data_IF_660752021676
#
_entry.id   IF_660752021676
#
_cell.length_a   1.000
_cell.length_b   1.000
_cell.length_c   1.000
_cell.angle_alpha   90.00
_cell.angle_beta   90.00
_cell.angle_gamma   90.00
#
_symmetry.space_group_name_H-M   'P 1'
#
loop_
_entity.id
_entity.type
_entity.pdbx_description
1 polymer ?
#
# COMPACT_ATOMS: atom_id res chain seq x y z
N UNK A 1 59.59 -41.96 -14.81
CA UNK A 1 59.26 -41.64 -13.51
C UNK A 1 57.68 -41.27 -13.71
N UNK A 2 56.57 -41.35 -13.45
CA UNK A 2 55.31 -41.07 -13.99
C UNK A 2 54.81 -40.37 -12.60
N UNK A 3 54.29 -39.02 -12.77
CA UNK A 3 53.39 -38.22 -11.77
C UNK A 3 51.95 -38.76 -12.74
N UNK A 4 51.30 -38.62 -11.44
CA UNK A 4 50.14 -39.30 -11.40
C UNK A 4 49.49 -38.08 -11.30
N UNK A 5 47.75 -37.92 -12.21
CA UNK A 5 46.84 -37.73 -11.86
C UNK A 5 46.60 -37.30 -10.05
N UNK A 6 45.79 -35.92 -9.83
CA UNK A 6 45.02 -35.70 -8.79
C UNK A 6 43.82 -34.75 -9.31
N UNK A 7 42.85 -35.67 -9.73
CA UNK A 7 41.85 -35.40 -10.24
C UNK A 7 40.33 -33.96 -9.10
N UNK A 8 40.11 -33.41 -9.03
CA UNK A 8 39.74 -32.10 -8.34
C UNK A 8 38.14 -33.08 -8.50
N UNK A 9 37.69 -33.64 -7.34
CA UNK A 9 36.37 -33.72 -6.97
C UNK A 9 35.21 -32.86 -6.38
N UNK A 10 34.75 -32.04 -7.58
CA UNK A 10 34.28 -31.02 -7.13
C UNK A 10 32.52 -32.04 -7.19
N UNK A 11 32.20 -32.57 -6.07
CA UNK A 11 30.68 -33.40 -5.79
C UNK A 11 29.98 -32.23 -5.94
N UNK A 12 29.05 -32.80 -6.49
CA UNK A 12 27.54 -32.25 -6.91
C UNK A 12 27.32 -31.95 -5.25
N UNK A 13 26.96 -30.18 -5.21
CA UNK A 13 26.11 -30.23 -3.62
C UNK A 13 25.20 -29.17 -4.05
N UNK A 14 24.43 -29.00 -5.85
CA UNK A 14 23.33 -28.07 -5.62
C UNK A 14 22.20 -28.74 -5.56
N UNK A 15 21.67 -29.23 -4.41
CA UNK A 15 19.95 -29.41 -4.07
C UNK A 15 19.63 -28.43 -3.44
N UNK A 16 19.09 -28.83 -4.39
CA UNK A 16 17.48 -27.76 -4.33
C UNK A 16 17.28 -27.35 -2.71
N UNK A 17 17.44 -25.52 -2.48
CA UNK A 17 16.18 -25.25 -1.29
C UNK A 17 15.24 -24.89 -1.62
N UNK A 18 14.32 -25.82 -2.03
CA UNK A 18 12.69 -26.23 -2.12
C UNK A 18 12.69 -25.27 -0.69
N UNK A 19 12.62 -23.74 -0.56
CA UNK A 19 12.06 -22.79 0.67
C UNK A 19 10.93 -23.76 0.70
N UNK A 20 10.23 -24.56 1.57
CA UNK A 20 9.38 -24.87 2.34
C UNK A 20 9.10 -23.97 2.98
N UNK A 21 7.70 -22.74 3.33
CA UNK A 21 7.15 -22.30 3.78
C UNK A 21 7.72 -23.33 5.05
N UNK A 22 8.06 -22.67 6.23
CA UNK A 22 8.76 -23.09 7.27
C UNK A 22 6.81 -23.48 8.15
N UNK A 23 5.97 -24.47 8.01
CA UNK A 23 5.12 -24.63 8.48
C UNK A 23 4.94 -24.24 10.38
N UNK A 24 6.38 -23.73 10.94
CA UNK A 24 6.84 -23.94 12.01
C UNK A 24 6.54 -23.00 12.28
N UNK A 25 6.62 -21.37 11.53
CA UNK A 25 6.56 -20.46 11.76
C UNK A 25 5.02 -19.51 11.47
N UNK A 26 4.03 -20.79 10.85
CA UNK A 26 2.44 -20.76 11.44
C UNK A 26 1.71 -20.90 12.95
N UNK A 27 2.63 -20.83 13.61
CA UNK A 27 2.34 -21.52 15.04
C UNK A 27 2.13 -20.29 16.29
N UNK A 28 1.40 -19.34 15.38
CA UNK A 28 0.44 -18.06 16.47
C UNK A 28 -0.39 -17.50 15.34
N UNK A 29 -1.53 -17.80 15.15
CA UNK A 29 -2.91 -17.43 13.72
C UNK A 29 -2.68 -17.74 12.69
N UNK A 30 -3.28 -18.45 12.30
CA UNK A 30 -4.72 -17.82 11.34
C UNK A 30 -5.51 -18.78 11.39
N UNK A 31 -6.87 -19.13 12.00
CA UNK A 31 -7.93 -18.65 11.16
C UNK A 31 -8.98 -17.70 11.86
N UNK A 32 -8.51 -16.78 11.55
CA UNK A 32 -9.43 -15.42 11.99
C UNK A 32 -9.41 -14.01 11.08
N UNK A 33 -10.97 -13.92 10.59
CA UNK A 33 -11.07 -12.72 10.22
C UNK A 33 -10.03 -11.46 10.73
N UNK A 34 -9.23 -10.81 9.63
CA UNK A 34 -9.22 -9.65 10.15
C UNK A 34 -9.69 -8.59 11.06
N UNK A 35 -9.37 -8.32 12.15
CA UNK A 35 -10.37 -7.43 12.87
C UNK A 35 -9.72 -6.17 12.83
N UNK A 36 -10.32 -4.88 13.09
CA UNK A 36 -9.72 -3.50 13.60
C UNK A 36 -9.95 -3.52 14.57
N UNK A 37 -9.23 -3.24 15.62
CA UNK A 37 -9.14 -2.62 17.54
C UNK A 37 -9.85 -1.37 17.49
N UNK A 38 -10.47 -1.50 18.49
CA UNK A 38 -11.19 -0.01 18.49
C UNK A 38 -10.81 1.06 18.71
N UNK A 39 -9.32 1.45 19.42
CA UNK A 39 -8.58 2.53 19.93
C UNK A 39 -7.80 2.62 18.06
N UNK A 40 -8.36 1.78 17.16
CA UNK A 40 -7.56 2.17 15.73
C UNK A 40 -8.52 2.49 14.57
N UNK A 41 -9.59 2.22 14.93
CA UNK A 41 -11.13 2.14 14.18
C UNK A 41 -11.06 3.43 13.50
N UNK A 42 -10.97 4.58 13.78
CA UNK A 42 -10.74 6.01 13.38
C UNK A 42 -9.77 6.35 12.42
N UNK A 43 -8.17 5.59 12.84
CA UNK A 43 -7.67 5.71 11.95
C UNK A 43 -7.30 5.02 10.68
N UNK A 44 -7.69 3.66 10.87
CA UNK A 44 -7.81 3.15 9.90
C UNK A 44 -9.00 3.06 8.83
N UNK A 45 -9.96 3.53 9.20
CA UNK A 45 -11.35 3.99 8.27
C UNK A 45 -11.03 5.24 8.21
N UNK A 46 -9.74 6.41 8.55
CA UNK A 46 -9.47 7.46 8.00
C UNK A 46 -8.38 7.16 6.71
N UNK A 47 -7.59 6.64 7.05
CA UNK A 47 -6.25 5.98 5.48
C UNK A 47 -7.18 5.73 4.72
N UNK A 48 -8.10 4.23 4.96
CA UNK A 48 -9.09 3.64 4.02
C UNK A 48 -9.62 4.60 2.74
N UNK A 49 -10.54 5.75 3.90
CA UNK A 49 -11.20 6.69 3.09
C UNK A 49 -10.39 8.62 2.21
N UNK A 50 -9.62 8.58 3.16
CA UNK A 50 -9.30 9.91 3.07
C UNK A 50 -7.79 9.39 2.08
N UNK A 51 -6.95 8.20 2.03
CA UNK A 51 -5.58 8.04 1.51
C UNK A 51 -4.67 8.30 1.85
N UNK A 52 -4.81 9.06 3.16
CA UNK A 52 -3.92 9.83 4.11
C UNK A 52 -4.08 9.76 5.81
N UNK A 53 -2.61 9.24 6.20
CA UNK A 53 -2.49 9.79 7.85
C UNK A 53 -1.90 10.83 7.99
N UNK A 54 -2.25 12.40 8.05
CA UNK A 54 -1.54 13.19 8.65
C UNK A 54 0.00 12.74 9.28
N UNK A 55 1.22 13.40 9.18
CA UNK A 55 2.27 13.82 10.31
C UNK A 55 1.54 13.79 11.92
N UNK A 56 0.52 14.18 11.99
CA UNK A 56 0.44 14.49 13.50
C UNK A 56 -0.29 13.57 13.72
N UNK A 57 -0.54 12.69 13.25
CA UNK A 57 -1.53 11.76 13.53
C UNK A 57 -0.64 9.98 13.62
N UNK A 58 -0.38 9.53 15.00
CA UNK A 58 0.47 8.28 15.02
C UNK A 58 -0.50 7.50 14.71
N UNK A 59 0.00 6.30 13.90
CA UNK A 59 -0.69 4.96 13.48
C UNK A 59 -0.71 4.63 15.16
N UNK A 60 -1.57 3.74 15.56
CA UNK A 60 -2.05 3.09 16.60
C UNK A 60 -2.01 1.48 16.50
N UNK A 61 -1.36 0.83 17.62
CA UNK A 61 -1.77 -0.68 17.76
C UNK A 61 -2.97 -1.05 17.21
N UNK A 62 -3.59 -2.09 16.46
CA UNK A 62 -4.34 -3.25 16.07
C UNK A 62 -4.98 -2.37 14.41
N UNK A 63 -4.01 -1.23 14.26
CA UNK A 63 -4.38 -0.28 12.66
C UNK A 63 -4.22 -1.48 11.81
N UNK A 64 -5.41 -1.14 10.70
CA UNK A 64 -5.26 -2.53 9.35
C UNK A 64 -5.19 -1.45 8.21
N UNK A 65 -4.21 -2.19 7.07
CA UNK A 65 -4.42 -1.55 6.01
C UNK A 65 -4.47 -2.74 5.22
N UNK A 66 -5.18 -3.20 4.22
CA UNK A 66 -5.94 -3.86 2.93
C UNK A 66 -5.66 -3.59 2.02
N UNK A 67 -4.71 -2.22 1.25
CA UNK A 67 -5.15 -1.61 0.28
C UNK A 67 -6.30 -0.91 -0.35
N UNK A 68 -6.55 -1.12 -1.03
CA UNK A 68 -7.43 0.02 -1.96
C UNK A 68 -9.09 -1.27 -1.97
N UNK A 69 -9.95 -0.81 -1.80
CA UNK A 69 -10.96 -1.52 -1.54
C UNK A 69 -10.75 -2.40 -0.40
N UNK A 70 -10.38 -2.03 0.31
CA UNK A 70 -10.13 -2.71 2.26
C UNK A 70 -11.75 -2.49 2.34
N UNK A 71 -12.45 -3.23 3.09
CA UNK A 71 -13.61 -3.07 3.59
C UNK A 71 -14.12 -3.31 5.21
N UNK A 72 -14.13 -2.91 5.87
CA UNK A 72 -14.31 -3.29 7.37
C UNK A 72 -15.58 -2.78 7.73
N UNK A 73 -16.49 -4.05 8.47
CA UNK A 73 -17.90 -3.80 8.31
C UNK A 73 -17.88 -3.05 9.93
N UNK A 74 -19.35 -3.34 10.28
CA UNK A 74 -19.55 -2.58 11.53
C UNK A 74 -18.98 -2.95 13.06
N UNK A 75 -18.46 -4.36 12.70
CA UNK A 75 -18.31 -5.11 13.72
C UNK A 75 -16.64 -5.16 14.03
N UNK A 76 -15.78 -4.07 12.99
CA UNK A 76 -14.41 -4.17 12.97
C UNK A 76 -13.95 -5.10 12.21
N UNK A 77 -14.38 -6.19 11.42
CA UNK A 77 -14.07 -7.08 10.06
C UNK A 77 -13.15 -6.41 9.15
N UNK A 78 -12.01 -7.39 8.60
CA UNK A 78 -12.06 -6.41 7.49
C UNK A 78 -12.03 -7.22 6.48
N UNK A 79 -11.96 -7.24 5.15
CA UNK A 79 -11.71 -7.95 4.28
C UNK A 79 -11.18 -7.07 2.97
N UNK A 80 -10.25 -7.65 2.17
CA UNK A 80 -9.55 -7.16 0.95
C UNK A 80 -9.10 -8.63 0.09
N UNK A 81 -9.14 -7.99 -1.35
CA UNK A 81 -8.55 -8.95 -2.43
C UNK A 81 -7.35 -9.12 -2.05
N UNK A 82 -6.39 -8.97 -1.16
CA UNK A 82 -5.13 -9.02 -0.80
C UNK A 82 -4.72 -9.08 0.67
N UNK A 83 -3.58 -9.22 1.12
CA UNK A 83 -2.97 -9.28 2.24
C UNK A 83 -3.48 -7.99 3.29
N UNK A 84 -3.71 -8.18 4.44
CA UNK A 84 -4.51 -7.13 5.44
C UNK A 84 -3.04 -7.13 6.42
N UNK A 85 -2.18 -5.72 6.08
CA UNK A 85 -0.99 -5.59 7.04
C UNK A 85 -1.58 -5.34 8.08
N UNK A 86 -1.17 -5.63 9.44
CA UNK A 86 -1.53 -5.24 10.88
C UNK A 86 -0.31 -4.51 11.69
N UNK A 87 -0.64 -3.35 12.34
CA UNK A 87 0.21 -2.90 12.94
C UNK A 87 0.14 -3.44 14.40
N UNK A 88 0.61 -4.20 15.11
CA UNK A 88 0.53 -4.40 16.59
C UNK A 88 1.72 -4.05 17.28
N UNK A 89 2.23 -3.53 18.17
CA UNK A 89 3.83 -3.69 18.79
C UNK A 89 3.56 -4.81 19.64
N UNK A 90 2.63 -4.65 20.26
CA UNK A 90 2.41 -5.80 21.38
C UNK A 90 2.92 -6.98 21.08
N UNK A 91 2.44 -7.43 19.95
CA UNK A 91 2.95 -9.32 19.65
C UNK A 91 3.91 -9.07 18.62
N UNK A 92 3.95 -8.20 17.54
CA UNK A 92 4.70 -8.01 16.12
C UNK A 92 6.78 -7.92 16.85
N UNK A 93 6.89 -8.66 17.19
CA UNK A 93 8.53 -8.45 17.64
C UNK A 93 9.67 -8.32 16.45
N UNK A 94 9.32 -7.95 15.70
CA UNK A 94 9.72 -7.45 14.48
C UNK A 94 10.10 -6.38 14.23
N UNK A 95 8.75 -5.71 14.24
CA UNK A 95 8.04 -4.27 13.91
C UNK A 95 8.88 -3.72 15.26
N UNK A 96 8.81 -4.37 16.57
CA UNK A 96 9.71 -3.48 17.69
C UNK A 96 11.17 -3.56 17.34
N UNK A 97 11.81 -4.47 16.75
CA UNK A 97 13.38 -4.34 16.30
C UNK A 97 13.56 -3.13 15.46
N UNK A 98 12.45 -2.63 14.74
CA UNK A 98 12.32 -1.67 13.66
C UNK A 98 12.55 -0.36 14.14
N UNK A 99 11.23 -0.41 15.26
CA UNK A 99 11.21 0.79 16.04
C UNK A 99 12.27 1.19 16.90
N UNK A 100 13.20 0.27 17.31
CA UNK A 100 14.32 0.53 18.27
C UNK A 100 15.01 1.10 17.06
N UNK A 101 15.23 0.32 16.18
CA UNK A 101 16.47 0.76 15.36
C UNK A 101 16.24 2.35 15.35
N UNK A 102 15.08 2.89 14.99
CA UNK A 102 14.71 4.09 14.17
C UNK A 102 14.86 5.09 15.56
N UNK A 103 14.19 4.62 16.52
CA UNK A 103 14.63 5.16 17.97
C UNK A 103 15.95 5.73 18.72
N UNK A 104 17.05 4.79 18.22
CA UNK A 104 18.43 4.83 18.87
C UNK A 104 19.05 5.95 18.72
N UNK A 105 20.03 6.22 19.62
CA UNK A 105 20.82 7.43 20.27
C UNK A 105 21.64 7.97 18.60
N UNK A 106 22.10 6.67 18.12
CA UNK A 106 22.63 7.12 16.93
C UNK A 106 21.93 7.82 15.82
N UNK A 107 21.22 7.68 15.78
CA UNK A 107 19.58 8.20 14.23
C UNK A 107 19.46 9.59 15.23
N UNK A 108 18.98 9.83 16.39
CA UNK A 108 18.49 10.81 17.68
C UNK A 108 19.41 11.96 16.88
N UNK A 109 20.76 11.96 16.78
CA UNK A 109 21.89 12.83 16.37
C UNK A 109 21.74 13.35 15.02
N UNK A 110 21.10 12.70 13.90
CA UNK A 110 21.29 12.91 13.01
C UNK A 110 20.10 14.25 12.64
N UNK A 111 20.17 15.06 11.67
CA UNK A 111 19.10 15.96 11.53
C UNK A 111 18.15 15.35 10.86
N UNK A 112 16.95 16.02 10.48
CA UNK A 112 15.48 15.68 9.99
C UNK A 112 15.58 14.77 8.75
N UNK A 113 16.58 15.26 7.58
CA UNK A 113 16.61 14.80 6.34
C UNK A 113 17.90 13.55 6.32
N UNK A 114 18.91 13.38 7.13
CA UNK A 114 19.59 12.45 7.25
C UNK A 114 19.16 11.20 7.64
N UNK A 115 18.27 10.96 9.17
CA UNK A 115 17.54 10.65 9.44
C UNK A 115 16.37 9.64 9.19
N UNK A 116 15.95 10.11 8.06
CA UNK A 116 14.90 9.87 7.19
C UNK A 116 15.47 8.91 6.21
N UNK A 117 16.88 9.79 5.32
CA UNK A 117 17.73 9.30 4.18
C UNK A 117 17.91 7.48 4.76
N UNK A 118 18.46 7.44 6.18
CA UNK A 118 19.16 6.36 7.02
C UNK A 118 17.92 5.28 7.42
N UNK A 119 16.68 5.77 7.67
CA UNK A 119 15.33 4.83 7.93
C UNK A 119 14.84 4.60 6.56
N UNK A 120 15.05 5.28 5.70
CA UNK A 120 14.34 4.43 4.20
C UNK A 120 15.34 3.82 3.58
N UNK A 121 16.81 3.82 3.75
CA UNK A 121 17.73 3.02 3.07
C UNK A 121 18.23 1.60 4.06
N UNK A 122 17.67 1.66 5.26
CA UNK A 122 17.34 0.19 6.54
C UNK A 122 15.87 0.04 5.58
N UNK A 123 14.87 0.66 5.44
CA UNK A 123 14.04 -0.53 4.97
C UNK A 123 13.90 -1.27 3.76
N UNK A 124 14.79 -0.34 2.50
CA UNK A 124 15.19 -0.63 1.24
C UNK A 124 15.67 -1.50 1.16
N UNK A 125 17.17 -1.99 2.59
CA UNK A 125 17.93 -3.27 2.47
C UNK A 125 16.95 -4.40 3.28
N UNK A 126 15.75 -4.06 3.69
CA UNK A 126 15.59 -5.03 4.53
C UNK A 126 14.30 -5.74 2.80
N UNK A 127 13.36 -5.04 2.58
CA UNK A 127 12.79 -5.58 1.17
C UNK A 127 12.78 -5.28 0.17
N UNK A 128 13.93 -4.87 -0.51
CA UNK A 128 14.63 -5.00 -1.65
C UNK A 128 15.30 -6.43 -1.87
N UNK A 129 14.77 -7.37 -2.58
CA UNK A 129 15.20 -8.92 -3.05
C UNK A 129 16.83 -8.79 -3.26
N UNK A 130 17.18 -9.56 -2.87
CA UNK A 130 18.90 -10.16 -3.73
C UNK A 130 19.04 -10.00 -4.92
N UNK A 131 17.92 -10.30 -5.54
CA UNK A 131 18.35 -10.43 -7.20
C UNK A 131 17.59 -9.10 -7.78
N UNK A 132 17.43 -8.25 -6.56
CA UNK A 132 17.20 -6.59 -7.10
C UNK A 132 15.57 -6.54 -6.92
N UNK A 133 14.91 -5.00 -7.74
CA UNK A 133 13.56 -4.69 -6.92
C UNK A 133 12.75 -5.07 -8.19
N UNK A 134 13.43 -5.25 -9.26
CA UNK A 134 12.59 -5.59 -10.22
C UNK A 134 11.97 -7.08 -9.93
N UNK A 135 12.24 -7.55 -9.33
CA UNK A 135 11.73 -9.04 -8.47
C UNK A 135 10.37 -8.66 -7.58
N UNK A 136 10.38 -7.50 -7.06
CA UNK A 136 9.08 -7.04 -5.91
C UNK A 136 7.84 -7.70 -6.79
N UNK A 137 7.91 -6.98 -7.95
CA UNK A 137 6.30 -7.44 -8.05
C UNK A 137 5.70 -9.31 -8.40
N UNK A 138 6.34 -9.61 -8.76
CA UNK A 138 6.50 -11.46 -9.09
C UNK A 138 6.93 -11.94 -7.38
N UNK A 139 7.81 -11.33 -6.66
CA UNK A 139 7.87 -12.50 -5.38
C UNK A 139 6.12 -11.66 -4.50
N UNK A 140 5.80 -10.35 -4.53
CA UNK A 140 5.10 -9.77 -3.44
C UNK A 140 3.86 -10.48 -4.47
N UNK A 141 3.45 -10.82 -5.49
CA UNK A 141 2.09 -11.43 -6.37
C UNK A 141 2.01 -13.08 -5.35
N UNK A 142 2.41 -13.34 -4.37
CA UNK A 142 2.75 -14.75 -3.64
C UNK A 142 1.69 -14.29 -2.18
N UNK A 143 2.37 -13.13 -2.32
CA UNK A 143 0.67 -12.52 -0.96
C UNK A 143 -0.35 -12.31 -1.59
N UNK A 144 -0.50 -11.91 -2.35
CA UNK A 144 -1.86 -11.45 -3.13
C UNK A 144 -2.55 -12.38 -3.39
N UNK A 145 -1.94 -13.72 -4.06
CA UNK A 145 -2.45 -15.06 -3.90
C UNK A 145 -3.11 -15.99 -2.88
N UNK A 146 -2.44 -16.02 -1.89
CA UNK A 146 -2.22 -16.69 -1.26
C UNK A 146 -2.98 -16.41 0.59
N UNK A 147 -2.82 -14.85 0.44
CA UNK A 147 -2.96 -14.16 1.73
C UNK A 147 -3.98 -12.92 2.02
N UNK A 148 -4.94 -13.34 0.44
CA UNK A 148 -6.05 -12.30 0.50
C UNK A 148 -7.16 -12.65 1.70
N UNK A 149 -7.09 -10.98 2.44
CA UNK A 149 -8.02 -10.87 3.41
C UNK A 149 -7.26 -11.54 4.85
N UNK A 150 -5.99 -12.14 4.79
CA UNK A 150 -5.63 -12.59 6.08
C UNK A 150 -4.59 -11.66 6.30
N UNK A 151 -4.11 -11.45 7.95
CA UNK A 151 -4.13 -10.20 8.67
C UNK A 151 -2.16 -10.87 8.35
N UNK A 152 -1.29 -9.97 8.18
CA UNK A 152 -0.10 -10.07 8.16
C UNK A 152 0.30 -8.86 9.13
N UNK A 153 1.33 -9.26 10.12
CA UNK A 153 1.90 -8.68 10.84
C UNK A 153 3.26 -8.19 9.99
N UNK A 154 3.11 -6.61 10.16
CA UNK A 154 4.39 -5.42 9.23
C UNK A 154 5.90 -5.62 9.56
N UNK A 155 5.87 -6.45 10.43
CA UNK A 155 7.33 -6.75 10.77
C UNK A 155 7.26 -8.00 10.58
N UNK A 156 6.92 -8.95 9.98
CA UNK A 156 6.40 -9.93 9.64
C UNK A 156 6.92 -10.28 7.49
N UNK A 157 5.89 -9.36 7.43
CA UNK A 157 6.41 -8.99 5.54
C UNK A 157 7.23 -9.82 5.11
N UNK A 158 8.57 -9.22 5.37
CA UNK A 158 9.68 -9.94 4.63
C UNK A 158 9.73 -11.68 4.51
N UNK A 159 9.45 -12.07 6.13
CA UNK A 159 9.49 -13.87 5.79
C UNK A 159 8.82 -14.32 5.35
N UNK A 160 7.13 -13.94 4.97
CA UNK A 160 6.05 -14.42 3.49
C UNK A 160 6.34 -14.23 1.91
N UNK A 161 7.41 -12.95 2.17
CA UNK A 161 7.27 -12.98 0.82
C UNK A 161 8.83 -12.34 -0.04
N UNK A 162 9.77 -12.02 0.89
CA UNK A 162 11.11 -12.08 0.25
C UNK A 162 11.16 -10.23 -0.28
N UNK A 163 10.19 -9.88 0.03
CA UNK A 163 10.01 -8.61 -0.89
C UNK A 163 8.81 -8.16 -0.62
N UNK A 164 9.59 -6.33 -0.68
CA UNK A 164 8.06 -5.76 -0.19
C UNK A 164 7.81 -4.61 -1.10
N UNK A 165 6.81 -4.71 -2.09
CA UNK A 165 5.73 -3.45 -2.39
C UNK A 165 5.99 -1.85 -1.42
N UNK A 166 5.34 -0.76 -2.03
CA UNK A 166 5.59 0.25 -1.89
C UNK A 166 4.18 0.76 -0.58
N UNK A 167 2.86 -0.34 -0.60
CA UNK A 167 2.61 -0.20 1.10
C UNK A 167 3.19 -0.54 1.91
N UNK A 168 3.68 -1.38 1.90
CA UNK A 168 4.55 -2.23 2.83
C UNK A 168 5.82 -0.99 3.38
N UNK A 169 6.57 -0.59 1.96
CA UNK A 169 7.64 0.29 2.84
C UNK A 169 7.18 1.61 3.68
N UNK A 170 6.08 2.13 2.89
CA UNK A 170 5.53 3.12 3.20
C UNK A 170 4.94 3.43 4.41
N UNK A 171 4.09 2.31 4.84
CA UNK A 171 3.90 1.78 6.28
C UNK A 171 4.60 1.49 7.37
N UNK A 172 5.78 0.82 7.27
CA UNK A 172 6.70 0.97 8.05
C UNK A 172 7.36 2.39 7.79
N UNK A 173 7.65 2.85 7.18
CA UNK A 173 8.54 4.21 7.19
C UNK A 173 7.66 4.90 7.98
N UNK A 174 6.03 5.13 7.92
CA UNK A 174 5.34 5.92 8.76
C UNK A 174 5.62 5.71 10.24
N UNK A 175 5.64 4.44 10.42
CA UNK A 175 5.76 3.89 11.64
C UNK A 175 6.91 4.37 12.64
N UNK A 176 7.91 3.73 12.24
CA UNK A 176 8.93 4.01 12.13
C UNK A 176 9.85 5.65 12.11
N UNK A 177 9.12 6.79 11.30
CA UNK A 177 9.25 8.02 11.63
C UNK A 177 8.81 8.51 12.71
N UNK A 178 7.19 7.94 13.49
CA UNK A 178 6.75 8.23 14.58
C UNK A 178 7.46 7.95 16.01
N UNK A 179 8.11 6.57 15.41
CA UNK A 179 9.20 6.50 16.56
C UNK A 179 10.17 7.51 17.12
N UNK A 180 10.85 8.05 15.71
CA UNK A 180 11.98 8.31 15.83
C UNK A 180 11.92 10.10 16.02
N UNK A 181 10.87 10.31 16.12
CA UNK A 181 10.27 11.95 15.88
C UNK A 181 9.92 12.61 14.56
N UNK A 182 10.45 11.85 13.61
CA UNK A 182 10.07 12.58 12.36
C UNK A 182 8.36 12.78 12.03
N UNK A 183 8.23 13.78 11.39
CA UNK A 183 7.10 14.17 10.82
C UNK A 183 6.80 14.19 9.53
N UNK A 184 6.33 12.97 9.48
CA UNK A 184 5.82 12.07 8.10
C UNK A 184 3.94 11.63 8.07
N UNK A 185 3.60 11.95 6.91
CA UNK A 185 2.34 11.52 6.66
C UNK A 185 2.90 10.28 5.71
N UNK A 186 1.66 9.52 5.96
CA UNK A 186 1.41 8.53 4.83
C UNK A 186 0.73 8.60 3.84
N UNK A 187 0.82 8.31 2.76
CA UNK A 187 0.18 9.07 1.19
C UNK A 187 -0.02 7.77 0.69
N UNK A 188 -1.10 7.60 -0.20
CA UNK A 188 -1.97 6.06 -1.10
C UNK A 188 -2.12 7.59 -2.00
N UNK A 189 -2.09 6.77 -3.17
CA UNK A 189 -2.58 7.75 -4.89
C UNK A 189 -1.79 6.79 -6.29
N UNK A 190 -2.37 7.43 -7.18
CA UNK A 190 -1.79 6.90 -8.17
C UNK A 190 -0.40 7.39 -8.44
N UNK A 191 0.56 6.59 -8.81
CA UNK A 191 1.65 6.71 -9.64
C UNK A 191 1.96 6.53 -10.73
N UNK A 192 2.48 7.04 -11.92
CA UNK A 192 2.34 6.41 -13.11
C UNK A 192 3.24 7.43 -14.02
N UNK A 193 3.93 6.52 -14.83
CA UNK A 193 4.42 6.88 -16.44
C UNK A 193 3.45 6.99 -17.50
N UNK A 194 3.74 7.55 -18.50
CA UNK A 194 2.83 7.09 -19.97
C UNK A 194 3.26 5.39 -20.12
N UNK A 195 3.97 4.72 -19.84
CA UNK A 195 3.87 3.27 -19.80
C UNK A 195 3.79 2.71 -18.93
N UNK A 196 3.55 2.95 -17.58
CA UNK A 196 2.94 2.44 -16.41
C UNK A 196 2.08 2.93 -15.49
N UNK A 197 0.94 2.77 -14.89
CA UNK A 197 -0.18 3.47 -14.12
C UNK A 197 -0.68 1.91 -12.73
N UNK A 198 -0.48 3.01 -12.11
CA UNK A 198 -1.08 1.65 -10.68
C UNK A 198 -1.02 2.56 -9.64
N UNK A 199 -1.89 1.61 -8.71
CA UNK A 199 -2.26 2.36 -7.32
C UNK A 199 -0.85 2.19 -6.29
N UNK A 200 0.02 3.54 -5.67
CA UNK A 200 1.24 4.02 -5.25
C UNK A 200 0.83 4.66 -3.65
N UNK A 201 1.81 4.21 -3.06
CA UNK A 201 2.23 4.58 -1.73
C UNK A 201 3.32 5.03 -1.05
N UNK A 202 3.68 6.42 -0.75
CA UNK A 202 4.91 6.75 -0.48
C UNK A 202 5.03 7.81 0.92
N UNK A 203 5.68 8.71 1.29
CA UNK A 203 5.80 9.54 2.06
C UNK A 203 5.89 10.57 2.36
N UNK A 204 5.35 11.82 3.05
CA UNK A 204 6.02 13.22 2.44
C UNK A 204 5.68 13.82 4.65
N UNK A 205 7.68 14.30 4.01
CA UNK A 205 8.40 14.48 5.26
C UNK A 205 7.89 16.13 5.42
N UNK A 206 7.63 16.43 6.92
CA UNK A 206 7.77 17.93 7.05
C UNK A 206 9.37 18.46 7.51
N UNK A 207 10.00 19.35 6.87
CA UNK A 207 11.45 19.72 7.34
C UNK A 207 11.48 20.67 8.17
N UNK A 208 12.34 21.00 8.85
CA UNK A 208 12.72 21.79 10.07
C UNK A 208 12.36 23.34 9.65
N UNK A 209 12.88 23.66 8.66
CA UNK A 209 12.10 24.72 7.82
C UNK A 209 10.57 24.86 6.92
N UNK A 210 9.90 23.88 7.61
CA UNK A 210 8.15 23.79 7.35
C UNK A 210 7.90 22.89 5.82
N UNK A 211 9.13 23.27 4.86
CA UNK A 211 9.10 22.52 3.67
C UNK A 211 8.53 21.17 3.51
N UNK A 212 8.01 20.63 2.62
CA UNK A 212 7.85 18.99 2.46
C UNK A 212 8.84 18.81 1.58
N UNK A 213 9.20 17.17 2.22
CA UNK A 213 10.23 16.27 1.16
C UNK A 213 9.40 15.44 0.51
N UNK A 214 8.88 14.30 -0.17
CA UNK A 214 8.80 13.20 -0.79
C UNK A 214 9.91 12.38 -0.74
N UNK A 215 9.14 11.33 0.16
CA UNK A 215 10.19 10.12 0.60
C UNK A 215 9.60 9.18 -0.30
N UNK A 216 9.77 8.46 -1.24
CA UNK A 216 9.45 7.05 -1.86
C UNK A 216 10.28 6.19 -2.02
N UNK A 217 10.38 5.42 -1.05
CA UNK A 217 11.28 4.25 -0.74
C UNK A 217 11.07 2.87 -2.12
N UNK A 218 10.42 2.86 -2.53
CA UNK A 218 9.87 1.58 -3.77
C UNK A 218 10.70 2.77 -5.20
N UNK A 219 10.75 3.70 -5.54
CA UNK A 219 11.86 4.45 -6.67
C UNK A 219 12.54 5.78 -5.73
N UNK A 220 13.39 5.18 -5.02
CA UNK A 220 14.25 5.98 -4.25
C UNK A 220 15.24 6.56 -5.30
N UNK A 221 15.33 7.61 -5.56
CA UNK A 221 16.30 8.81 -6.48
C UNK A 221 17.74 8.38 -6.32
N UNK A 222 18.83 8.64 -6.74
CA UNK A 222 20.22 8.31 -6.61
C UNK A 222 20.50 8.69 -5.34
N UNK A 223 21.20 8.13 -4.57
CA UNK A 223 21.66 8.65 -3.16
C UNK A 223 21.03 8.76 -1.99
N UNK A 224 19.60 8.20 -2.51
CA UNK A 224 18.57 8.33 -1.68
C UNK A 224 17.71 9.83 -1.46
N UNK A 225 18.18 10.29 -2.25
CA UNK A 225 17.76 12.20 -2.48
C UNK A 225 16.04 12.17 -2.48
N UNK A 226 15.78 13.07 -1.42
CA UNK A 226 14.60 13.38 -1.16
C UNK A 226 13.45 14.23 -1.76
N UNK A 227 13.46 14.87 -3.19
CA UNK A 227 13.19 16.12 -4.09
C UNK A 227 12.03 16.62 -2.30
N UNK A 228 12.48 18.16 -2.54
CA UNK A 228 11.86 19.31 -1.88
C UNK A 228 10.67 20.06 -2.34
N UNK A 229 9.93 20.61 -1.93
CA UNK A 229 8.98 21.59 -2.62
C UNK A 229 9.86 22.84 -2.28
N UNK A 230 8.98 23.39 -3.62
CA UNK A 230 9.96 24.34 -4.11
C UNK A 230 11.30 23.73 -5.38
N UNK A 231 11.81 23.25 -5.34
CA UNK A 231 12.78 22.11 -6.32
C UNK A 231 11.97 21.91 -7.64
N UNK A 232 12.42 21.90 -9.02
CA UNK A 232 11.90 21.80 -9.99
C UNK A 232 12.00 19.81 -10.54
N UNK A 233 13.19 19.08 -9.41
CA UNK A 233 12.90 17.65 -9.59
C UNK A 233 11.48 17.24 -8.82
N UNK A 234 11.27 17.68 -7.85
CA UNK A 234 9.84 17.95 -7.36
C UNK A 234 9.20 17.67 -8.53
N UNK A 235 8.72 18.48 -9.06
CA UNK A 235 7.60 18.76 -9.62
C UNK A 235 7.52 17.24 -11.13
N UNK A 236 8.83 16.68 -11.74
CA UNK A 236 8.50 16.14 -12.19
C UNK A 236 8.49 14.72 -11.74
N UNK A 237 8.32 14.48 -10.54
CA UNK A 237 7.54 13.36 -9.64
C UNK A 237 6.20 13.46 -9.07
N UNK A 238 5.61 14.89 -8.97
CA UNK A 238 4.90 15.35 -8.64
C UNK A 238 3.69 14.79 -9.68
N UNK A 239 3.89 15.03 -11.03
CA UNK A 239 3.50 14.78 -12.64
C UNK A 239 3.07 13.10 -12.31
N UNK A 240 3.99 12.70 -12.04
CA UNK A 240 3.76 11.31 -11.63
C UNK A 240 2.81 10.36 -10.51
N UNK A 241 2.57 11.18 -9.40
CA UNK A 241 1.98 11.15 -8.11
C UNK A 241 0.50 11.73 -8.85
N UNK A 242 -0.56 11.30 -9.06
CA UNK A 242 -1.86 11.54 -8.72
C UNK A 242 -2.23 11.59 -7.40
N UNK A 243 -2.21 12.32 -6.53
CA UNK A 243 -3.39 12.19 -5.42
C UNK A 243 -4.30 11.80 -6.05
N UNK A 244 -4.79 10.31 -5.38
CA UNK A 244 -5.98 10.11 -5.25
C UNK A 244 -6.99 11.06 -4.34
N UNK A 245 -7.43 12.09 -5.68
CA UNK A 245 -8.21 13.08 -5.06
C UNK A 245 -9.00 12.11 -4.11
N UNK A 246 -9.16 12.65 -2.69
CA UNK A 246 -10.10 12.67 -1.91
C UNK A 246 -11.65 12.70 -2.47
N UNK A 247 -12.19 11.53 -3.06
CA UNK A 247 -13.13 11.72 -4.30
C UNK A 247 -14.31 12.97 -3.62
N UNK A 248 -14.16 14.05 -4.23
CA UNK A 248 -14.73 15.03 -3.57
C UNK A 248 -15.76 14.98 -3.13
N UNK A 249 -16.71 15.29 -2.70
CA UNK A 249 -18.36 15.62 -2.45
C UNK A 249 -19.19 15.56 -3.42
N UNK A 250 -18.59 15.83 -4.65
CA UNK A 250 -19.16 15.47 -6.17
C UNK A 250 -19.45 14.07 -6.11
N UNK A 251 -18.82 12.91 -5.85
CA UNK A 251 -19.16 11.68 -6.42
C UNK A 251 -19.91 11.12 -5.46
N UNK A 252 -19.88 11.19 -4.30
CA UNK A 252 -21.05 11.32 -2.84
C UNK A 252 -22.46 12.52 -3.82
N UNK A 253 -22.52 13.32 -4.46
CA UNK A 253 -23.86 13.62 -4.91
C UNK A 253 -24.16 12.67 -5.90
N UNK A 254 -23.42 12.54 -7.05
CA UNK A 254 -23.87 11.19 -8.00
C UNK A 254 -24.49 10.20 -7.44
N UNK A 255 -24.22 9.61 -6.66
CA UNK A 255 -24.56 8.60 -5.87
C UNK A 255 -26.25 9.01 -5.32
N UNK A 256 -26.06 9.99 -4.36
CA UNK A 256 -26.94 10.53 -4.03
C UNK A 256 -28.09 10.85 -5.35
N UNK A 257 -27.77 11.06 -6.63
CA UNK A 257 -28.61 11.57 -7.55
C UNK A 257 -29.02 10.51 -8.17
N UNK A 258 -28.27 9.21 -8.16
CA UNK A 258 -28.85 8.00 -8.74
C UNK A 258 -29.80 7.57 -7.59
N UNK A 259 -29.47 7.53 -6.54
CA UNK A 259 -30.49 7.10 -5.29
C UNK A 259 -32.23 7.51 -5.55
N UNK A 260 -32.17 8.78 -5.47
CA UNK A 260 -33.16 9.95 -5.68
C UNK A 260 -34.01 9.67 -7.70
N UNK A 261 -33.25 9.29 -8.43
CA UNK A 261 -33.63 9.13 -9.48
C UNK A 261 -34.18 7.65 -9.56
N UNK A 262 -33.28 6.49 -8.62
CA UNK A 262 -33.80 5.14 -8.82
C UNK A 262 -35.59 5.21 -7.79
N UNK A 263 -35.59 6.08 -6.77
CA UNK A 263 -36.24 6.12 -5.77
C UNK A 263 -37.44 6.94 -6.64
N UNK A 264 -37.66 7.72 -7.10
CA UNK A 264 -38.41 8.37 -8.11
C UNK A 264 -38.91 7.74 -9.36
N UNK A 265 -38.43 6.89 -9.90
CA UNK A 265 -38.57 5.51 -11.21
C UNK A 265 -39.37 4.86 -9.87
N UNK A 266 -39.29 3.72 -8.72
CA UNK A 266 -40.01 3.23 -8.01
C UNK A 266 -41.50 3.97 -7.93
N UNK A 267 -41.54 5.50 -7.36
CA UNK A 267 -42.47 6.42 -7.09
C UNK A 267 -43.58 6.00 -8.30
N UNK A 268 -42.88 6.32 -9.44
CA UNK A 268 -43.90 6.35 -11.06
C UNK A 268 -44.59 4.98 -11.45
N UNK A 269 -43.93 4.07 -10.79
CA UNK A 269 -44.43 2.76 -10.99
C UNK A 269 -45.46 2.41 -9.98
N UNK A 270 -45.53 2.93 -8.80
CA UNK A 270 -46.52 2.48 -8.67
C UNK A 270 -47.63 3.34 -8.45
N UNK A 271 -48.17 3.92 -9.28
CA UNK A 271 -49.01 5.39 -9.30
C UNK A 271 -49.84 4.47 -10.56
N UNK A 272 -49.54 3.86 -11.49
CA UNK A 272 -50.43 3.33 -12.55
C UNK A 272 -51.49 1.95 -12.45
N UNK A 273 -52.47 2.57 -12.65
CA UNK A 273 -53.19 0.66 -12.43
C UNK A 273 -53.17 0.61 -13.52
N UNK A 274 -53.50 -1.26 -13.76
CA UNK A 274 -52.96 -2.00 -15.19
C UNK A 274 -54.01 -1.94 -15.28
N UNK A 275 -53.81 -1.06 -16.90
CA UNK A 275 -55.40 -1.64 -17.93
C UNK A 275 -54.50 -1.62 -19.32
N UNK A 276 -54.25 -3.01 -20.00
CA UNK A 276 -53.96 -3.54 -20.88
C UNK A 276 -54.29 -2.86 -21.90
N UNK A 277 -53.40 -2.76 -23.23
CA UNK A 277 -52.75 -2.14 -24.28
C UNK A 277 -51.94 -1.06 -24.05
N UNK A 278 -50.51 -1.04 -24.66
CA UNK A 278 -50.00 -0.71 -25.75
C UNK A 278 -48.80 -1.20 -25.54
N UNK A 279 -48.91 -1.69 -27.15
CA UNK A 279 -47.92 -2.17 -27.83
C UNK A 279 -46.97 -0.86 -28.26
N UNK A 280 -45.91 -0.20 -27.93
CA UNK A 280 -45.02 0.32 -29.09
C UNK A 280 -43.27 1.16 -28.49
N UNK A 281 -42.64 0.53 -29.52
CA UNK A 281 -41.01 1.46 -28.80
C UNK A 281 -40.28 0.71 -28.12
N UNK A 282 -39.54 0.31 -28.05
CA UNK A 282 -38.24 0.38 -27.28
C UNK A 282 -37.10 0.52 -28.38
N UNK A 283 -36.84 1.16 -28.98
CA UNK A 283 -35.81 1.67 -29.42
C UNK A 283 -35.57 3.44 -29.06
N UNK A 284 -34.65 3.38 -28.52
CA UNK A 284 -33.73 5.01 -27.75
C UNK A 284 -33.92 5.09 -26.39
N UNK A 285 -32.80 4.77 -26.68
CA UNK A 285 -32.07 4.90 -25.06
C UNK A 285 -30.38 4.03 -25.03
N UNK A 286 -29.75 4.22 -26.22
CA UNK A 286 -28.33 3.31 -26.09
C UNK A 286 -27.68 4.18 -27.27
N UNK A 287 -27.33 5.71 -26.71
CA UNK A 287 -26.68 6.35 -27.81
C UNK A 287 -25.82 7.68 -27.29
N UNK A 288 -25.48 7.34 -26.18
CA UNK A 288 -24.42 8.13 -25.39
C UNK A 288 -23.15 7.69 -24.49
N UNK A 289 -22.14 7.62 -25.26
CA UNK A 289 -20.94 7.36 -24.15
C UNK A 289 -20.43 5.85 -25.02
N UNK A 290 -19.51 6.09 -25.83
CA UNK A 290 -18.23 5.60 -26.23
C UNK A 290 -18.02 6.59 -27.62
N UNK A 291 -16.84 7.14 -27.30
CA UNK A 291 -16.40 8.41 -28.41
C UNK A 291 -14.87 7.78 -28.54
N UNK A 292 -14.19 6.86 -29.23
CA UNK A 292 -13.04 6.60 -29.42
C UNK A 292 -12.52 7.23 -30.79
N UNK A 293 -11.54 7.78 -30.47
CA UNK A 293 -10.68 9.10 -31.08
C UNK A 293 -9.77 8.28 -31.46
N UNK A 294 -9.32 7.56 -32.59
CA UNK A 294 -7.98 7.36 -33.28
C UNK A 294 -7.51 8.37 -33.93
N UNK A 295 -6.34 9.12 -34.14
CA UNK A 295 -5.16 10.00 -35.03
C UNK A 295 -4.48 9.73 -35.58
N UNK A 296 -4.31 8.94 -36.57
CA UNK A 296 -3.11 8.80 -37.43
C UNK A 296 -2.76 10.19 -38.19
N UNK A 297 -1.58 10.50 -37.83
CA UNK A 297 -0.40 10.59 -38.34
C UNK A 297 1.10 10.50 -38.26
#
# INVERSE_FOLDING_TARGET
>A
MRHSSSRNSWSAATRHRRHLFSAAKLRHGYPGQAYVDEAARVVTATFNNQHRIDAATKIPDGFLDGGRGMQVDEFGFAVSGREILKVDRSVDVQLRAHLDYAASKELAKLNTIDRATRIARYIDRLYTPAAGRNECERLSERLVSHLASREVLLGDVKDFCLAGMCRHRSLLFKVMADASGLKASLVRGNYGTPQDWGGHSWNELTLDDGRTAIVDIMNPQPDFYFPVEGEPSLRKILDRFQYSQVRSARDQLTRAECELCIAASLRFCNRQPLTSQFNVSMQFLFQYSFGVSSIRY
#
